data_IF_744244318373
#
_entry.id   IF_744244318373
#
_cell.length_a   1.000
_cell.length_b   1.000
_cell.length_c   1.000
_cell.angle_alpha   90.00
_cell.angle_beta   90.00
_cell.angle_gamma   90.00
#
_symmetry.space_group_name_H-M   'P 1'
#
loop_
_entity.id
_entity.type
_entity.pdbx_description
1 polymer ?
#
# COMPACT_ATOMS: atom_id res chain seq x y z
N UNK A 1 39.89 26.72 -7.69
CA UNK A 1 39.55 25.21 -7.36
C UNK A 1 38.04 24.95 -7.93
N UNK A 2 38.40 24.28 -9.03
CA UNK A 2 37.49 23.75 -9.75
C UNK A 2 36.46 22.62 -9.04
N UNK A 3 35.82 23.19 -8.47
CA UNK A 3 34.90 21.70 -7.98
C UNK A 3 34.00 21.17 -8.75
N UNK A 4 34.39 19.82 -8.70
CA UNK A 4 33.48 18.46 -9.68
C UNK A 4 33.01 18.80 -9.86
N UNK A 5 32.29 19.24 -10.59
CA UNK A 5 30.46 19.53 -11.28
C UNK A 5 30.03 17.82 -11.16
N UNK A 6 30.55 16.83 -12.12
CA UNK A 6 30.17 15.76 -11.25
C UNK A 6 30.07 15.08 -10.11
N UNK A 7 30.96 15.70 -9.68
CA UNK A 7 30.62 15.25 -7.75
C UNK A 7 29.13 15.71 -7.40
N UNK A 8 29.08 16.74 -7.61
CA UNK A 8 28.01 17.51 -6.93
C UNK A 8 26.44 17.19 -8.19
N UNK A 9 26.80 17.16 -9.29
CA UNK A 9 25.63 16.52 -9.82
C UNK A 9 25.43 14.56 -9.62
N UNK A 10 26.43 14.07 -9.16
CA UNK A 10 25.85 12.56 -8.72
C UNK A 10 25.45 12.99 -7.10
N UNK A 11 25.67 13.64 -6.37
CA UNK A 11 25.36 13.51 -4.97
C UNK A 11 23.76 14.44 -4.93
N UNK A 12 23.38 15.22 -5.64
CA UNK A 12 22.00 15.66 -6.12
C UNK A 12 20.87 14.63 -6.81
N UNK A 13 21.78 13.85 -7.74
CA UNK A 13 20.77 12.79 -8.14
C UNK A 13 20.71 11.33 -7.21
N UNK A 14 21.45 11.88 -6.34
CA UNK A 14 20.88 10.19 -4.58
C UNK A 14 20.54 11.17 -3.81
N UNK A 15 20.35 12.34 -3.73
CA UNK A 15 19.11 12.73 -3.14
C UNK A 15 17.71 12.23 -2.59
N UNK A 16 16.96 12.45 -3.81
CA UNK A 16 15.77 11.98 -4.06
C UNK A 16 16.03 10.24 -3.68
N UNK A 17 16.47 9.72 -4.22
CA UNK A 17 16.87 8.04 -3.86
C UNK A 17 16.71 7.89 -2.52
N UNK A 18 17.66 8.54 -1.55
CA UNK A 18 17.72 8.27 -0.31
C UNK A 18 16.31 9.22 0.47
N UNK A 19 15.88 9.80 0.12
CA UNK A 19 14.48 10.29 0.88
C UNK A 19 13.38 9.55 0.38
N UNK A 20 13.34 8.91 -0.52
CA UNK A 20 12.19 7.53 -1.09
C UNK A 20 12.64 6.51 -0.17
N UNK A 21 14.08 5.76 0.15
CA UNK A 21 14.01 5.18 0.41
C UNK A 21 13.69 5.25 1.85
N UNK A 22 13.85 6.49 2.85
CA UNK A 22 13.70 6.58 4.10
C UNK A 22 12.46 6.84 4.46
N UNK A 23 11.62 7.53 3.13
CA UNK A 23 10.34 7.45 3.64
C UNK A 23 9.31 6.11 3.03
N UNK A 24 10.15 5.20 2.44
CA UNK A 24 9.67 3.92 2.24
C UNK A 24 9.83 2.87 4.15
N UNK A 25 11.18 3.14 4.13
CA UNK A 25 11.30 2.19 5.58
C UNK A 25 10.78 3.10 6.62
N UNK A 26 9.84 4.04 6.89
CA UNK A 26 9.62 4.58 7.98
C UNK A 26 7.82 4.44 8.16
N UNK A 27 7.39 3.93 6.39
CA UNK A 27 6.12 3.99 6.40
C UNK A 27 5.41 2.34 7.47
N UNK A 28 6.07 1.26 7.56
CA UNK A 28 6.09 0.52 8.52
C UNK A 28 5.89 1.27 10.15
N UNK A 29 5.80 2.49 10.05
CA UNK A 29 5.91 2.99 11.61
C UNK A 29 4.69 4.22 11.43
N UNK A 30 4.36 4.74 12.34
CA UNK A 30 3.55 5.79 12.88
C UNK A 30 4.61 6.77 12.43
N UNK A 31 4.56 8.14 12.19
CA UNK A 31 5.01 9.37 11.97
C UNK A 31 3.99 10.49 12.51
N UNK A 32 4.48 11.30 13.14
CA UNK A 32 3.93 12.22 13.59
C UNK A 32 4.29 13.75 11.92
N UNK A 33 4.89 13.65 11.94
CA UNK A 33 5.60 14.33 10.53
C UNK A 33 6.36 13.67 9.19
N UNK A 34 5.55 13.19 8.85
CA UNK A 34 5.27 12.55 7.70
C UNK A 34 5.64 13.13 6.38
N UNK A 35 4.69 15.03 6.77
CA UNK A 35 4.25 15.67 5.70
C UNK A 35 5.34 15.88 5.24
N UNK A 36 6.74 16.59 6.47
CA UNK A 36 8.07 17.20 5.90
C UNK A 36 8.61 15.87 5.14
N UNK A 37 8.67 15.20 5.15
CA UNK A 37 9.26 14.36 3.93
C UNK A 37 9.10 14.33 2.63
N UNK A 38 7.33 14.18 2.93
CA UNK A 38 6.95 14.37 1.26
C UNK A 38 7.43 15.59 1.02
N UNK A 39 7.37 16.38 1.69
CA UNK A 39 7.75 17.69 1.06
C UNK A 39 9.25 17.96 0.51
N UNK A 40 10.59 17.20 1.52
CA UNK A 40 11.97 17.28 1.37
C UNK A 40 11.87 16.35 -0.13
N UNK A 41 10.91 15.52 -0.36
CA UNK A 41 11.22 14.62 -1.40
C UNK A 41 10.27 14.99 -3.02
N UNK A 42 10.03 16.01 -2.60
CA UNK A 42 9.29 16.82 -4.14
C UNK A 42 10.56 17.87 -3.91
N UNK A 43 11.02 18.47 -3.31
CA UNK A 43 12.00 19.24 -3.55
C UNK A 43 13.52 19.00 -4.04
N UNK A 44 13.75 17.54 -3.30
CA UNK A 44 15.11 17.04 -4.12
C UNK A 44 14.75 16.08 -5.51
N UNK A 45 13.63 16.19 -5.82
CA UNK A 45 13.08 15.56 -7.04
C UNK A 45 13.31 16.91 -8.20
N UNK A 46 12.79 18.23 -8.00
CA UNK A 46 12.79 19.19 -8.42
C UNK A 46 14.20 19.78 -8.74
N UNK A 47 15.07 19.92 -7.69
CA UNK A 47 16.45 19.73 -7.42
C UNK A 47 16.90 19.02 -8.93
N UNK A 48 16.92 17.74 -8.33
CA UNK A 48 17.82 16.71 -9.51
C UNK A 48 17.30 17.10 -10.97
N UNK A 49 15.61 17.22 -11.54
CA UNK A 49 15.16 17.68 -12.52
C UNK A 49 15.76 18.86 -13.05
N UNK A 50 15.43 19.65 -12.43
CA UNK A 50 16.24 21.07 -12.72
C UNK A 50 18.19 21.30 -12.80
N UNK A 51 18.76 21.20 -11.71
CA UNK A 51 19.97 20.75 -11.82
C UNK A 51 20.87 20.17 -12.78
N UNK A 52 20.31 19.13 -12.86
CA UNK A 52 21.02 17.99 -14.15
C UNK A 52 20.43 18.17 -15.81
N UNK A 53 19.43 19.45 -15.67
CA UNK A 53 19.15 19.36 -16.83
C UNK A 53 18.20 18.29 -17.49
N UNK A 54 17.60 17.14 -16.79
CA UNK A 54 16.95 16.44 -17.16
C UNK A 54 15.26 16.76 -18.02
N UNK A 55 15.04 18.07 -18.00
CA UNK A 55 13.80 18.23 -18.95
C UNK A 55 14.37 18.69 -20.42
N UNK A 56 15.89 18.61 -20.44
CA UNK A 56 16.61 18.30 -22.41
C UNK A 56 15.75 17.21 -22.34
N UNK A 57 15.72 16.26 -21.72
CA UNK A 57 15.46 14.54 -22.44
C UNK A 57 14.04 13.96 -22.34
N UNK A 58 13.08 15.01 -21.52
CA UNK A 58 11.47 15.14 -21.32
C UNK A 58 10.94 14.44 -22.40
N UNK A 59 10.56 13.36 -22.05
CA UNK A 59 9.35 12.97 -23.03
C UNK A 59 7.90 12.67 -22.33
N UNK A 60 7.25 12.89 -23.43
CA UNK A 60 5.60 12.85 -22.51
C UNK A 60 5.08 11.36 -23.00
N UNK A 61 5.13 10.60 -21.87
CA UNK A 61 5.13 8.91 -22.24
C UNK A 61 3.48 8.60 -21.83
N UNK A 62 3.17 7.19 -22.03
CA UNK A 62 1.98 6.98 -20.78
C UNK A 62 2.27 6.71 -19.16
N UNK A 63 3.35 6.73 -18.77
CA UNK A 63 3.86 6.10 -17.24
C UNK A 63 3.46 8.08 -17.00
N UNK A 64 4.12 8.98 -17.71
CA UNK A 64 3.91 10.49 -17.44
C UNK A 64 2.13 11.05 -17.30
N UNK A 65 1.38 10.20 -18.34
CA UNK A 65 -0.01 10.38 -18.81
C UNK A 65 -0.65 9.99 -17.16
N UNK A 66 -0.05 8.39 -16.49
CA UNK A 66 -0.77 8.05 -15.57
C UNK A 66 -0.40 8.90 -14.42
N UNK A 67 1.28 9.67 -14.26
CA UNK A 67 1.25 10.37 -13.12
C UNK A 67 0.15 11.78 -13.19
N UNK A 68 0.20 12.18 -14.48
CA UNK A 68 -0.48 13.67 -14.47
C UNK A 68 -1.93 13.49 -13.98
N UNK A 69 -3.24 11.96 -14.60
CA UNK A 69 -4.08 11.36 -13.99
C UNK A 69 -3.79 11.14 -12.50
N UNK A 70 -2.98 10.78 -11.50
CA UNK A 70 -2.70 11.02 -10.44
C UNK A 70 -2.74 12.28 -9.44
N UNK A 71 -1.97 12.64 -10.36
CA UNK A 71 -1.98 14.53 -9.81
C UNK A 71 -3.11 15.46 -9.98
N UNK A 72 -3.94 14.92 -10.44
CA UNK A 72 -5.46 15.22 -11.51
C UNK A 72 -6.40 15.32 -10.22
N UNK A 73 -6.25 14.03 -9.92
CA UNK A 73 -7.21 12.95 -9.39
C UNK A 73 -6.89 13.72 -7.52
N UNK A 74 -5.85 14.26 -7.25
CA UNK A 74 -5.73 15.12 -5.81
C UNK A 74 -5.68 16.49 -5.69
N UNK A 75 -6.16 16.97 -7.39
CA UNK A 75 -6.19 18.31 -7.66
C UNK A 75 -7.58 17.97 -7.49
N UNK A 76 -8.53 17.47 -7.61
CA UNK A 76 -9.99 17.60 -7.41
C UNK A 76 -10.39 17.94 -6.07
N UNK A 77 -10.09 17.68 -5.95
CA UNK A 77 -10.19 18.04 -4.01
C UNK A 77 -10.24 19.61 -3.92
N UNK A 78 -9.56 20.35 -4.29
CA UNK A 78 -8.75 21.64 -4.39
C UNK A 78 -10.10 22.54 -5.25
N UNK A 79 -10.93 21.56 -6.47
CA UNK A 79 -11.69 22.21 -7.15
C UNK A 79 -12.99 22.44 -6.59
N UNK A 80 -13.89 20.86 -6.09
CA UNK A 80 -14.38 20.21 -5.80
C UNK A 80 -14.95 20.38 -4.25
N UNK A 81 -14.13 21.14 -3.46
CA UNK A 81 -14.81 21.94 -2.23
C UNK A 81 -14.82 22.92 -1.87
N UNK A 82 -16.15 23.40 -1.29
CA UNK A 82 -16.64 24.74 -1.21
C UNK A 82 -15.83 25.19 0.15
N UNK A 83 -14.94 26.21 -0.06
CA UNK A 83 -14.09 26.54 1.15
C UNK A 83 -15.24 26.91 2.37
N UNK A 84 -16.07 27.20 2.36
CA UNK A 84 -16.88 27.78 3.17
C UNK A 84 -16.98 27.03 4.59
N UNK A 85 -16.52 25.92 5.31
CA UNK A 85 -17.20 25.36 6.32
C UNK A 85 -15.32 24.56 6.87
N UNK A 86 -14.49 25.52 7.29
CA UNK A 86 -13.41 25.28 8.15
C UNK A 86 -13.11 24.31 9.33
N UNK A 87 -13.43 23.39 9.38
CA UNK A 87 -13.73 22.47 10.18
C UNK A 87 -11.39 21.18 10.09
N UNK A 88 -11.47 21.29 11.58
CA UNK A 88 -10.44 21.05 11.58
C UNK A 88 -9.71 19.50 10.93
N UNK A 89 -10.60 19.32 10.09
CA UNK A 89 -10.44 17.87 9.78
C UNK A 89 -10.25 18.13 8.17
N UNK A 90 -11.05 19.43 7.43
CA UNK A 90 -11.19 19.56 6.38
C UNK A 90 -9.88 20.39 5.80
N UNK A 91 -9.07 21.29 6.90
CA UNK A 91 -7.62 21.66 6.71
C UNK A 91 -6.52 20.27 7.04
N UNK A 92 -6.99 19.22 7.65
CA UNK A 92 -6.27 17.96 7.68
C UNK A 92 -5.78 17.70 6.09
N UNK A 93 -7.16 16.82 5.86
CA UNK A 93 -7.35 16.40 4.15
C UNK A 93 -6.95 17.00 3.32
N UNK A 94 -7.05 18.79 3.05
CA UNK A 94 -6.43 19.27 2.36
C UNK A 94 -4.86 19.19 2.19
N UNK A 95 -4.32 19.49 3.44
CA UNK A 95 -2.85 19.59 3.28
C UNK A 95 -2.25 18.26 3.44
N UNK A 96 -2.82 16.85 3.73
CA UNK A 96 -2.53 15.40 3.22
C UNK A 96 -2.42 16.03 1.36
N UNK A 97 -3.53 16.29 0.97
CA UNK A 97 -3.68 16.28 -0.38
C UNK A 97 -2.76 16.73 -1.43
N UNK A 98 -2.26 18.36 -0.90
CA UNK A 98 -1.42 18.45 -1.19
C UNK A 98 0.03 17.94 -1.39
N UNK A 99 0.22 17.16 -0.51
CA UNK A 99 1.50 16.78 0.22
C UNK A 99 1.43 15.31 -1.15
N UNK A 100 0.37 14.53 -1.49
CA UNK A 100 0.10 13.68 -2.00
C UNK A 100 0.27 14.04 -3.78
N UNK A 101 -0.59 15.40 -4.10
CA UNK A 101 -0.17 15.99 -5.37
C UNK A 101 1.64 15.62 -6.03
N UNK A 102 2.27 16.48 -4.60
CA UNK A 102 3.75 16.72 -4.55
C UNK A 102 4.07 14.69 -4.67
N UNK A 103 4.04 14.04 -4.45
CA UNK A 103 3.92 12.65 -5.21
C UNK A 103 4.03 12.51 -6.07
N UNK A 104 2.92 12.71 -6.69
CA UNK A 104 2.35 12.73 -8.12
C UNK A 104 3.66 13.44 -9.15
N UNK A 105 3.64 14.58 -8.53
CA UNK A 105 4.75 15.36 -9.33
C UNK A 105 5.98 14.70 -9.43
N UNK A 106 6.52 13.93 -8.42
CA UNK A 106 8.01 13.50 -8.53
C UNK A 106 7.72 12.12 -9.23
N UNK A 107 7.06 11.30 -9.51
CA UNK A 107 6.49 10.10 -10.73
C UNK A 107 6.10 11.04 -11.63
N UNK A 108 6.00 11.97 -12.04
CA UNK A 108 5.65 13.17 -13.50
C UNK A 108 6.96 13.69 -13.77
N UNK A 109 8.03 14.15 -13.18
CA UNK A 109 8.99 14.43 -13.06
C UNK A 109 10.03 13.32 -13.98
N UNK A 110 9.61 11.42 -12.79
CA UNK A 110 10.36 10.72 -13.44
C UNK A 110 11.37 10.47 -12.87
N UNK A 111 12.31 9.37 -12.40
CA UNK A 111 13.02 8.51 -11.21
C UNK A 111 13.91 8.88 -12.63
N UNK A 112 15.16 9.33 -11.69
CA UNK A 112 16.74 9.12 -12.44
C UNK A 112 17.30 7.79 -12.43
N UNK A 113 18.30 7.38 -12.95
CA UNK A 113 18.95 5.94 -13.38
C UNK A 113 19.60 5.50 -12.19
N UNK A 114 19.59 6.52 -10.68
CA UNK A 114 20.38 5.75 -9.79
C UNK A 114 19.11 5.16 -8.80
N UNK A 115 18.09 4.95 -8.81
CA UNK A 115 16.40 4.69 -8.39
C UNK A 115 16.52 3.18 -9.16
N UNK A 116 17.39 2.16 -8.33
CA UNK A 116 17.57 0.33 -8.52
C UNK A 116 16.42 -0.12 -7.87
N UNK A 117 15.80 -0.81 -8.68
CA UNK A 117 14.47 -1.92 -7.78
C UNK A 117 15.02 -2.59 -6.66
N UNK A 118 16.45 -2.89 -6.61
CA UNK A 118 16.56 -3.62 -5.29
C UNK A 118 16.84 -2.94 -4.11
N UNK A 119 17.32 -1.90 -4.45
CA UNK A 119 16.83 -0.21 -3.24
C UNK A 119 16.04 -0.82 -2.49
N UNK A 120 14.68 -0.55 -3.28
CA UNK A 120 13.53 -0.93 -2.28
C UNK A 120 13.25 -1.57 -1.73
N UNK A 121 13.19 -2.87 -2.68
CA UNK A 121 12.96 -4.01 -2.42
C UNK A 121 13.65 -4.73 -0.52
N UNK A 122 14.78 -4.52 -0.80
CA UNK A 122 15.87 -4.60 0.25
C UNK A 122 15.26 -3.67 1.52
N UNK A 123 15.17 -2.09 1.08
CA UNK A 123 14.22 -1.58 2.23
C UNK A 123 13.31 -2.22 3.04
N UNK A 124 12.00 -2.49 2.15
CA UNK A 124 10.92 -3.01 2.66
C UNK A 124 11.46 -4.25 3.58
N UNK A 125 12.31 -5.33 2.81
CA UNK A 125 12.67 -6.43 4.03
C UNK A 125 13.23 -5.88 5.21
N UNK A 126 14.16 -4.87 5.14
CA UNK A 126 14.88 -4.69 6.28
C UNK A 126 13.88 -4.33 7.16
N UNK A 127 13.40 -2.86 6.56
CA UNK A 127 12.49 -2.38 7.65
C UNK A 127 11.38 -3.10 7.89
N UNK A 128 10.85 -4.03 7.16
CA UNK A 128 9.71 -4.86 8.02
C UNK A 128 10.38 -5.44 9.56
N UNK A 129 11.86 -6.33 9.10
CA UNK A 129 12.43 -7.86 9.94
C UNK A 129 12.56 -6.72 11.22
N UNK A 130 13.14 -5.29 11.06
CA UNK A 130 13.75 -4.31 12.08
C UNK A 130 12.98 -3.88 12.90
N UNK A 131 11.45 -3.20 12.16
CA UNK A 131 10.18 -3.48 13.03
C UNK A 131 9.77 -4.47 13.60
N UNK A 132 9.96 -6.36 13.44
CA UNK A 132 9.33 -7.41 14.12
C UNK A 132 10.40 -7.27 15.22
N UNK A 133 11.74 -7.14 14.95
CA UNK A 133 13.05 -7.35 15.55
C UNK A 133 12.50 -5.96 17.52
N UNK A 134 12.72 -4.99 16.76
CA UNK A 134 12.08 -3.79 17.68
C UNK A 134 10.74 -3.95 18.24
N UNK A 135 9.55 -4.65 17.81
CA UNK A 135 8.36 -4.34 18.86
C UNK A 135 8.41 -5.34 19.70
N UNK A 136 9.57 -6.92 18.89
CA UNK A 136 9.71 -7.98 20.24
C UNK A 136 10.02 -8.00 21.39
N UNK A 137 11.83 -6.93 20.84
CA UNK A 137 12.25 -6.72 21.74
C UNK A 137 12.05 -5.59 22.97
N UNK A 138 12.02 -4.72 22.19
CA UNK A 138 12.35 -3.12 22.79
C UNK A 138 10.36 -2.64 23.64
N UNK A 139 9.83 -3.57 22.97
CA UNK A 139 8.27 -2.42 23.44
C UNK A 139 7.79 -3.56 24.10
N UNK A 140 7.19 -4.70 23.64
CA UNK A 140 6.74 -5.81 24.47
C UNK A 140 7.51 -6.55 25.33
N UNK A 141 9.10 -6.95 24.96
CA UNK A 141 10.04 -7.36 25.78
C UNK A 141 9.70 -8.81 25.33
N UNK A 142 10.72 -9.65 24.92
CA UNK A 142 10.71 -10.74 24.41
C UNK A 142 10.39 -12.20 25.49
N UNK A 143 10.72 -11.82 26.88
CA UNK A 143 9.92 -12.94 27.96
C UNK A 143 8.39 -12.61 27.95
N UNK A 144 7.81 -11.32 27.55
CA UNK A 144 6.75 -11.22 27.78
C UNK A 144 5.89 -11.78 26.36
N UNK A 145 6.54 -11.77 25.06
CA UNK A 145 5.83 -12.09 24.12
C UNK A 145 6.30 -13.21 24.24
N UNK A 146 7.27 -14.40 24.76
CA UNK A 146 6.77 -15.38 24.35
C UNK A 146 6.29 -17.08 25.29
N UNK A 147 5.96 -15.99 27.22
CA UNK A 147 5.17 -16.20 27.21
C UNK A 147 3.88 -16.20 27.49
N UNK A 148 3.28 -15.07 26.46
CA UNK A 148 1.84 -14.87 26.50
C UNK A 148 1.66 -15.76 25.46
N UNK A 149 -0.26 -16.33 26.52
CA UNK A 149 -1.17 -17.26 25.68
C UNK A 149 -1.75 -16.76 24.61
N UNK A 150 -2.00 -15.29 24.62
CA UNK A 150 -2.63 -14.84 23.63
C UNK A 150 -1.91 -13.82 22.93
N UNK A 151 -1.08 -14.15 21.86
CA UNK A 151 0.11 -13.04 21.19
C UNK A 151 -0.48 -12.32 20.32
N UNK A 152 -1.52 -12.92 20.08
CA UNK A 152 -2.47 -11.69 19.35
C UNK A 152 -3.02 -10.09 19.76
N UNK A 153 -3.45 -10.61 21.63
CA UNK A 153 -3.79 -9.17 22.40
C UNK A 153 -2.66 -8.22 22.36
N UNK A 154 -1.07 -8.83 22.18
CA UNK A 154 -0.04 -8.52 22.43
C UNK A 154 0.54 -7.44 21.58
N UNK A 155 -0.46 -8.25 19.79
CA UNK A 155 0.38 -7.35 19.11
C UNK A 155 -0.58 -6.37 18.81
N UNK A 156 -1.97 -5.81 19.60
CA UNK A 156 -2.92 -5.14 19.37
C UNK A 156 -2.21 -3.77 18.94
N UNK A 157 -2.46 -2.88 17.97
CA UNK A 157 -2.08 -1.55 18.17
C UNK A 157 -2.37 -0.31 18.65
N UNK A 158 -3.41 -0.92 19.90
CA UNK A 158 -3.92 0.10 20.92
C UNK A 158 -3.08 0.16 21.67
N UNK A 159 -2.16 -1.00 22.14
CA UNK A 159 -1.07 -1.04 22.97
C UNK A 159 0.72 -0.55 22.38
N UNK A 160 0.84 -0.70 21.37
CA UNK A 160 1.68 -0.58 20.34
C UNK A 160 1.86 0.85 19.81
N UNK A 161 2.42 2.01 20.63
CA UNK A 161 2.53 3.32 20.10
C UNK A 161 3.08 3.13 18.32
N UNK A 162 4.16 2.38 18.55
CA UNK A 162 4.94 2.25 16.79
C UNK A 162 4.09 2.12 16.12
N UNK A 163 3.07 1.47 16.32
CA UNK A 163 2.25 0.81 14.72
C UNK A 163 0.75 1.62 14.56
N UNK A 164 0.57 2.98 13.95
CA UNK A 164 -0.72 3.55 13.47
C UNK A 164 -1.63 2.45 13.50
N UNK A 165 -1.27 1.51 12.09
CA UNK A 165 -2.95 0.97 12.08
C UNK A 165 -2.56 -0.46 11.86
N UNK A 166 -2.82 -1.83 12.42
CA UNK A 166 -2.94 -3.03 12.17
C UNK A 166 -3.15 -3.48 10.68
N UNK A 167 -3.38 -2.92 10.25
CA UNK A 167 -3.77 -2.69 8.20
C UNK A 167 -2.09 -2.92 8.02
N UNK A 168 -1.92 -1.67 8.09
CA UNK A 168 -1.31 -1.09 6.81
C UNK A 168 0.20 -1.64 7.29
N UNK A 169 0.53 -2.32 8.56
CA UNK A 169 1.52 -2.74 9.06
C UNK A 169 1.37 -4.20 8.11
N UNK A 170 0.06 -4.89 8.12
CA UNK A 170 0.10 -5.98 7.44
C UNK A 170 0.19 -6.14 5.86
N UNK A 171 -0.01 -5.16 5.23
CA UNK A 171 0.10 -4.49 4.12
C UNK A 171 1.74 -4.84 3.83
N UNK A 172 2.49 -3.60 4.77
CA UNK A 172 3.97 -3.79 4.48
C UNK A 172 4.62 -5.27 5.00
N UNK A 173 4.18 -5.70 5.54
CA UNK A 173 5.03 -7.34 5.88
C UNK A 173 4.25 -8.62 4.79
N UNK A 174 3.28 -8.30 3.90
CA UNK A 174 3.43 -8.75 2.38
C UNK A 174 3.97 -8.50 1.02
N UNK A 175 3.98 -6.93 1.12
CA UNK A 175 4.74 -6.61 0.31
C UNK A 175 6.12 -6.85 0.34
N UNK A 176 7.00 -7.04 1.78
CA UNK A 176 8.23 -7.73 2.15
C UNK A 176 8.29 -9.06 1.59
N UNK A 177 7.12 -10.11 1.83
CA UNK A 177 6.82 -11.50 1.07
C UNK A 177 7.39 -11.25 0.02
N UNK A 178 6.56 -10.89 -1.00
CA UNK A 178 6.23 -10.41 -2.23
C UNK A 178 8.01 -9.64 -2.67
N UNK A 179 8.50 -9.30 -1.90
CA UNK A 179 9.70 -8.55 -2.08
C UNK A 179 10.41 -9.62 -2.20
N UNK A 180 10.67 -10.46 -1.17
CA UNK A 180 11.81 -11.76 -1.18
C UNK A 180 11.51 -12.62 -2.28
N UNK A 181 10.58 -12.85 -2.75
CA UNK A 181 10.09 -13.63 -3.62
C UNK A 181 10.11 -13.02 -4.74
N UNK A 182 10.55 -11.75 -4.86
CA UNK A 182 10.47 -11.52 -6.81
C UNK A 182 12.47 -10.94 -6.70
N UNK A 183 13.01 -10.93 -5.36
CA UNK A 183 14.72 -11.39 -5.70
C UNK A 183 14.88 -12.73 -5.65
N UNK A 184 14.40 -13.56 -4.60
CA UNK A 184 14.95 -14.93 -4.73
C UNK A 184 14.61 -15.45 -6.10
N UNK A 185 13.51 -15.36 -7.17
CA UNK A 185 13.33 -16.02 -7.65
C UNK A 185 13.95 -15.56 -9.44
N UNK A 186 14.48 -14.14 -9.30
CA UNK A 186 15.14 -13.57 -10.49
C UNK A 186 16.95 -13.95 -10.51
N UNK A 187 17.32 -14.18 -8.64
CA UNK A 187 18.39 -13.94 -8.44
C UNK A 187 19.03 -15.05 -8.16
N UNK A 188 18.19 -15.99 -8.02
CA UNK A 188 18.62 -17.21 -6.98
C UNK A 188 20.22 -18.14 -7.57
N UNK A 189 20.20 -18.15 -8.63
CA UNK A 189 21.57 -18.59 -9.10
C UNK A 189 22.94 -17.74 -8.89
N UNK A 190 22.36 -16.42 -8.57
CA UNK A 190 23.82 -15.25 -8.37
C UNK A 190 23.91 -15.05 -6.73
N UNK A 191 22.68 -15.62 -6.13
CA UNK A 191 23.15 -15.23 -4.52
C UNK A 191 24.18 -16.05 -3.78
N UNK A 192 24.87 -15.95 -2.78
CA UNK A 192 25.61 -15.93 -2.39
C UNK A 192 24.82 -17.05 -1.07
N UNK A 193 25.01 -18.27 -0.77
CA UNK A 193 24.07 -19.26 -0.38
C UNK A 193 23.15 -18.26 0.85
N UNK A 194 24.35 -17.91 1.78
CA UNK A 194 24.18 -17.30 3.48
C UNK A 194 22.92 -16.39 3.01
N UNK A 195 23.08 -15.11 2.22
CA UNK A 195 22.45 -14.36 1.18
C UNK A 195 20.56 -15.31 1.44
N UNK A 196 20.46 -16.14 0.36
CA UNK A 196 19.59 -16.95 0.14
C UNK A 196 18.86 -17.33 2.17
N UNK A 197 19.65 -17.83 2.95
CA UNK A 197 19.45 -18.40 4.40
C UNK A 197 18.77 -17.01 4.62
N UNK A 198 19.58 -16.15 4.54
CA UNK A 198 18.42 -14.62 5.08
C UNK A 198 17.62 -14.52 4.45
N UNK A 199 16.88 -14.23 3.46
CA UNK A 199 15.83 -14.28 2.86
C UNK A 199 14.99 -14.79 3.38
N UNK A 200 15.59 -16.46 3.41
CA UNK A 200 14.45 -17.52 4.02
C UNK A 200 14.22 -16.94 5.57
N UNK A 201 15.10 -16.68 6.44
CA UNK A 201 14.96 -16.45 8.02
C UNK A 201 13.89 -15.19 7.94
N UNK A 202 14.00 -14.24 6.96
CA UNK A 202 13.38 -13.13 7.04
C UNK A 202 11.76 -13.40 6.66
N UNK A 203 11.87 -14.37 5.44
CA UNK A 203 10.13 -14.37 5.05
C UNK A 203 9.78 -15.91 6.71
N UNK A 204 10.42 -16.57 7.21
CA UNK A 204 9.29 -17.03 8.34
C UNK A 204 9.57 -16.27 9.53
N UNK A 205 10.27 -15.33 10.12
CA UNK A 205 9.80 -14.21 10.79
C UNK A 205 8.70 -13.07 10.37
N UNK A 206 8.93 -12.94 9.25
CA UNK A 206 7.44 -12.18 8.65
C UNK A 206 6.35 -12.71 8.91
N UNK A 207 6.15 -14.16 7.78
CA UNK A 207 5.25 -14.58 7.91
C UNK A 207 4.66 -15.54 9.35
N UNK A 208 5.89 -15.73 10.18
CA UNK A 208 5.48 -16.05 11.34
C UNK A 208 4.36 -14.93 12.48
N UNK A 209 4.84 -13.67 12.13
CA UNK A 209 4.27 -12.22 12.63
C UNK A 209 2.78 -12.21 12.46
N UNK A 210 2.46 -12.04 10.91
CA UNK A 210 1.74 -12.48 10.32
C UNK A 210 0.23 -13.41 10.79
N UNK A 211 0.93 -14.68 10.73
CA UNK A 211 0.19 -15.51 11.77
C UNK A 211 -0.43 -15.35 12.82
N UNK A 212 0.38 -14.24 14.12
CA UNK A 212 -0.39 -14.12 15.20
C UNK A 212 -0.55 -12.89 15.62
N UNK A 213 -0.51 -11.84 14.19
CA UNK A 213 -0.77 -10.34 13.90
C UNK A 213 -2.30 -10.03 14.40
N UNK A 214 -2.60 -9.14 14.94
CA UNK A 214 -4.17 -8.62 14.52
C UNK A 214 -4.41 -8.61 13.24
N UNK A 215 -5.69 -8.65 12.66
CA UNK A 215 -6.00 -8.13 11.42
C UNK A 215 -5.96 -9.37 10.16
N UNK A 216 -7.21 -10.63 10.61
CA UNK A 216 -7.02 -11.78 9.32
C UNK A 216 -6.72 -11.52 8.36
N UNK A 217 -7.08 -10.41 7.14
CA UNK A 217 -7.18 -9.88 5.51
C UNK A 217 -5.60 -9.93 5.39
N UNK A 218 -4.66 -9.49 6.19
CA UNK A 218 -3.08 -9.72 6.29
C UNK A 218 -2.50 -10.79 5.90
N UNK A 219 -3.26 -11.96 7.02
CA UNK A 219 -2.59 -13.21 6.89
C UNK A 219 -3.09 -13.81 5.78
N UNK A 220 -4.32 -14.35 5.62
CA UNK A 220 -5.38 -14.49 4.33
C UNK A 220 -4.73 -13.90 2.68
N UNK A 221 -4.29 -12.74 2.87
CA UNK A 221 -3.77 -12.28 1.94
C UNK A 221 -2.15 -12.67 1.80
N UNK A 222 -1.59 -13.03 2.73
CA UNK A 222 -0.15 -13.93 2.67
C UNK A 222 -0.30 -15.57 1.92
N UNK A 223 -1.61 -16.22 2.16
CA UNK A 223 -1.98 -17.01 1.94
C UNK A 223 -2.05 -17.36 0.78
N UNK A 224 -2.71 -16.11 -0.13
CA UNK A 224 -3.35 -16.17 -1.27
C UNK A 224 -1.91 -16.06 -2.31
N UNK A 225 -0.95 -15.01 -1.69
CA UNK A 225 0.01 -14.49 -2.52
C UNK A 225 0.91 -16.35 -2.21
N UNK A 226 1.16 -16.65 -1.30
CA UNK A 226 2.20 -18.05 -1.38
C UNK A 226 1.18 -18.74 -1.91
N UNK A 227 0.11 -19.33 -2.27
CA UNK A 227 -0.80 -20.31 -3.03
C UNK A 227 -0.58 -19.66 -4.47
N UNK A 228 -0.88 -18.46 -4.96
CA UNK A 228 -0.59 -17.91 -6.33
C UNK A 228 1.09 -18.39 -7.35
N UNK A 229 2.07 -18.37 -5.93
CA UNK A 229 2.97 -18.26 -6.44
C UNK A 229 3.49 -19.70 -6.68
N UNK A 230 3.10 -20.54 -5.25
CA UNK A 230 3.16 -22.33 -6.12
C UNK A 230 2.55 -22.60 -7.11
N UNK A 231 1.45 -22.40 -6.94
CA UNK A 231 0.61 -23.11 -7.98
C UNK A 231 1.14 -22.22 -9.77
N UNK A 232 1.79 -20.78 -9.60
CA UNK A 232 2.48 -20.99 -11.17
C UNK A 232 3.98 -21.75 -10.55
N UNK A 233 4.57 -22.09 -9.56
CA UNK A 233 5.65 -22.69 -10.39
C UNK A 233 5.01 -24.41 -10.06
N UNK A 234 4.24 -25.07 -9.64
CA UNK A 234 3.66 -26.25 -10.11
C UNK A 234 3.47 -26.69 -11.46
N UNK A 235 2.28 -25.32 -11.58
CA UNK A 235 1.86 -25.78 -12.73
C UNK A 235 2.96 -25.78 -14.37
N UNK A 236 3.72 -25.08 -14.41
CA UNK A 236 4.92 -24.93 -15.67
C UNK A 236 5.15 -26.96 -15.08
N UNK A 237 5.22 -26.79 -14.17
CA UNK A 237 5.92 -28.47 -13.80
C UNK A 237 4.67 -29.46 -14.62
N UNK A 238 3.06 -29.97 -13.87
CA UNK A 238 2.35 -30.49 -13.95
C UNK A 238 0.95 -29.77 -13.59
N UNK A 239 -0.06 -29.51 -14.90
CA UNK A 239 -1.39 -28.77 -14.68
C UNK A 239 -2.10 -29.67 -13.88
N UNK A 240 -2.09 -30.84 -13.94
CA UNK A 240 -3.15 -31.81 -12.96
C UNK A 240 -3.27 -31.80 -11.73
N UNK A 241 -1.90 -31.63 -11.58
CA UNK A 241 -1.38 -31.29 -10.19
C UNK A 241 -1.37 -30.05 -9.27
N UNK A 242 -1.64 -29.13 -10.11
CA UNK A 242 -2.24 -28.01 -9.83
C UNK A 242 -3.81 -27.64 -9.63
N UNK A 243 -4.20 -28.08 -10.43
CA UNK A 243 -5.96 -28.37 -10.14
C UNK A 243 -6.39 -29.31 -9.11
N UNK A 244 -5.37 -30.35 -8.87
CA UNK A 244 -6.42 -31.07 -7.70
C UNK A 244 -5.11 -30.58 -6.59
N UNK A 245 -4.47 -29.88 -6.44
CA UNK A 245 -4.13 -28.80 -5.47
C UNK A 245 -5.19 -27.67 -5.22
N UNK A 246 -5.54 -26.51 -6.00
CA UNK A 246 -6.50 -25.93 -6.05
C UNK A 246 -7.70 -26.61 -5.52
N UNK A 247 -7.90 -27.78 -5.84
CA UNK A 247 -9.53 -28.29 -5.73
C UNK A 247 -9.30 -28.62 -3.65
N UNK A 248 -8.02 -29.01 -3.53
CA UNK A 248 -8.12 -29.40 -1.70
C UNK A 248 -8.29 -27.66 -0.78
N UNK A 249 -7.33 -26.68 -1.63
CA UNK A 249 -7.08 -25.55 -1.12
C UNK A 249 -8.89 -24.98 -0.85
N UNK A 250 -9.36 -24.66 -2.07
CA UNK A 250 -10.70 -24.40 -2.00
C UNK A 250 -11.46 -25.09 -0.92
N UNK A 251 -11.78 -26.73 -0.98
CA UNK A 251 -12.44 -27.44 0.29
C UNK A 251 -11.76 -26.85 1.37
N UNK A 252 -10.44 -27.26 1.76
CA UNK A 252 -10.27 -26.39 2.88
C UNK A 252 -9.97 -24.88 3.20
N UNK A 253 -10.53 -23.90 2.19
CA UNK A 253 -10.86 -22.39 2.71
C UNK A 253 -12.55 -22.68 2.79
N UNK A 254 -13.18 -22.87 2.24
CA UNK A 254 -13.93 -23.81 2.10
C UNK A 254 -15.05 -24.16 3.26
N UNK A 255 -14.27 -25.23 4.02
CA UNK A 255 -14.83 -25.70 5.40
C UNK A 255 -14.15 -24.65 6.35
N UNK A 256 -13.09 -23.67 6.39
CA UNK A 256 -12.48 -22.70 7.05
C UNK A 256 -13.26 -21.55 7.54
N UNK A 257 -14.15 -21.38 5.80
CA UNK A 257 -14.97 -20.40 6.13
C UNK A 257 -16.61 -20.06 6.42
N UNK A 258 -17.02 -21.83 6.27
CA UNK A 258 -18.52 -22.42 6.82
C UNK A 258 -18.36 -22.39 8.33
N UNK A 259 -17.53 -23.17 8.88
CA UNK A 259 -17.20 -23.19 9.98
C UNK A 259 -16.32 -22.05 11.36
N UNK A 260 -16.42 -21.21 10.15
CA UNK A 260 -15.49 -20.00 11.21
C UNK A 260 -16.87 -19.43 11.88
N UNK A 261 -16.75 -18.63 13.39
CA UNK A 261 -17.65 -18.54 14.51
C UNK A 261 -18.25 -17.11 13.94
N UNK A 262 -17.61 -16.08 13.32
CA UNK A 262 -17.74 -14.90 12.96
C UNK A 262 -18.32 -14.95 11.51
N UNK A 263 -18.69 -16.12 10.95
CA UNK A 263 -19.37 -15.60 9.76
C UNK A 263 -20.92 -16.18 9.75
N UNK A 264 -21.17 -16.28 11.23
CA UNK A 264 -22.28 -16.74 11.14
C UNK A 264 -23.09 -15.41 10.93
N UNK A 265 -24.63 -15.77 10.41
CA UNK A 265 -25.57 -14.39 9.92
C UNK A 265 -25.57 -13.45 11.30
N UNK A 266 -25.48 -14.17 12.45
CA UNK A 266 -25.51 -12.95 13.60
C UNK A 266 -24.63 -11.65 13.74
N UNK A 267 -23.23 -12.34 13.38
CA UNK A 267 -21.81 -11.87 13.30
C UNK A 267 -21.71 -11.03 12.50
N UNK A 268 -22.04 -11.35 10.86
CA UNK A 268 -22.32 -10.71 9.98
C UNK A 268 -23.17 -9.16 9.98
N UNK A 269 -24.55 -9.27 10.93
CA UNK A 269 -25.08 -8.64 10.87
C UNK A 269 -24.64 -7.11 12.18
N UNK A 270 -23.82 -8.15 12.92
CA UNK A 270 -23.20 -7.34 13.70
C UNK A 270 -21.66 -6.39 13.47
N UNK A 271 -21.10 -6.42 12.34
CA UNK A 271 -19.95 -5.78 11.82
C UNK A 271 -20.74 -4.55 11.23
N UNK A 272 -19.74 -3.29 12.15
CA UNK A 272 -20.22 -2.12 12.16
C UNK A 272 -20.11 -2.10 10.78
N UNK A 273 -18.73 -2.23 9.98
CA UNK A 273 -18.75 -1.77 8.56
C UNK A 273 -19.84 -2.07 7.77
N UNK A 274 -20.47 -2.95 8.21
CA UNK A 274 -21.53 -3.31 6.99
C UNK A 274 -22.62 -1.70 7.31
N UNK A 275 -22.88 -1.33 8.11
CA UNK A 275 -23.59 -0.31 9.29
C UNK A 275 -23.09 1.30 8.05
N UNK A 276 -21.41 1.29 8.26
CA UNK A 276 -20.88 2.69 7.30
C UNK A 276 -21.47 2.39 6.21
N UNK A 277 -21.42 1.35 5.33
CA UNK A 277 -21.52 1.39 3.77
C UNK A 277 -23.25 1.17 3.42
N UNK A 278 -24.09 0.56 4.68
CA UNK A 278 -24.86 1.32 4.39
C UNK A 278 -25.53 2.23 4.31
N UNK A 279 -24.99 3.00 5.26
CA UNK A 279 -25.27 4.87 5.43
C UNK A 279 -24.33 5.76 4.35
N UNK A 280 -23.29 5.21 3.84
CA UNK A 280 -22.58 5.71 2.85
C UNK A 280 -23.36 5.83 1.31
N UNK A 281 -24.07 3.99 0.76
CA UNK A 281 -25.11 4.25 0.13
C UNK A 281 -25.82 5.26 -0.16
N UNK A 282 -26.51 5.54 0.93
CA UNK A 282 -27.72 6.83 0.81
C UNK A 282 -27.58 8.06 0.70
N UNK A 283 -25.89 8.28 0.88
CA UNK A 283 -24.89 9.80 0.34
C UNK A 283 -25.10 9.67 -0.83
N UNK A 284 -24.50 8.30 -1.49
CA UNK A 284 -23.56 8.05 -2.98
C UNK A 284 -25.08 8.18 -3.79
N UNK A 285 -26.44 7.98 -3.21
CA UNK A 285 -27.76 7.73 -4.24
C UNK A 285 -27.93 9.16 -4.85
N UNK A 286 -27.81 10.14 -3.75
CA UNK A 286 -28.40 11.61 -3.69
C UNK A 286 -27.40 12.46 -4.83
N UNK A 287 -25.61 12.21 -5.11
CA UNK A 287 -24.94 12.25 -6.14
C UNK A 287 -24.57 10.89 -6.64
N UNK A 288 -25.27 10.11 -7.52
CA UNK A 288 -24.33 9.20 -8.13
C UNK A 288 -22.91 9.20 -9.04
N UNK A 289 -23.12 10.08 -9.23
CA UNK A 289 -22.32 10.47 -11.18
C UNK A 289 -21.05 11.34 -10.64
N UNK A 290 -21.41 12.58 -9.85
CA UNK A 290 -20.14 13.57 -9.67
C UNK A 290 -19.94 13.22 -8.19
N UNK A 291 -20.59 12.85 -7.36
CA UNK A 291 -20.60 13.12 -5.87
C UNK A 291 -20.84 14.41 -5.19
N UNK A 292 -20.78 13.88 -3.96
CA UNK A 292 -20.73 15.19 -3.51
C UNK A 292 -19.48 16.67 -3.15
N UNK A 293 -18.28 15.85 -3.64
CA UNK A 293 -17.16 16.95 -3.40
C UNK A 293 -16.90 16.09 -1.67
N UNK A 294 -15.61 16.21 -1.21
CA UNK A 294 -14.69 15.73 0.35
C UNK A 294 -15.35 16.02 0.98
N UNK A 295 -15.81 17.24 1.44
CA UNK A 295 -16.36 17.67 2.84
C UNK A 295 -17.75 17.51 2.64
N UNK A 296 -18.55 17.73 2.22
CA UNK A 296 -20.01 17.72 1.59
C UNK A 296 -20.33 16.37 1.75
N UNK A 297 -19.85 15.48 1.51
CA UNK A 297 -19.75 13.79 1.05
C UNK A 297 -19.47 13.37 2.74
N UNK A 298 -18.69 13.99 3.63
CA UNK A 298 -18.39 13.52 4.99
C UNK A 298 -19.38 14.27 5.84
N UNK A 299 -19.68 15.65 5.62
CA UNK A 299 -20.91 15.83 6.21
C UNK A 299 -22.11 15.08 5.96
N UNK A 300 -22.45 14.74 5.32
CA UNK A 300 -23.80 14.29 4.57
C UNK A 300 -23.71 12.75 5.35
N UNK A 301 -22.38 11.73 5.05
CA UNK A 301 -22.52 11.10 5.78
C UNK A 301 -22.49 10.47 7.40
N UNK A 302 -21.61 11.70 7.67
CA UNK A 302 -22.02 11.77 9.43
C UNK A 302 -23.64 11.99 10.12
N UNK A 303 -24.29 13.02 9.13
CA UNK A 303 -25.39 13.08 9.51
C UNK A 303 -26.57 11.82 9.05
N UNK A 304 -26.35 11.80 7.84
CA UNK A 304 -27.01 10.14 7.85
C UNK A 304 -26.89 9.11 9.05
N UNK A 305 -25.35 8.75 9.53
CA UNK A 305 -24.88 7.75 10.43
C UNK A 305 -25.67 8.66 11.77
N UNK A 306 -25.64 9.97 12.28
CA UNK A 306 -27.04 10.22 13.28
C UNK A 306 -28.11 9.77 13.56
N UNK A 307 -28.61 10.28 12.20
CA UNK A 307 -30.03 9.80 11.71
C UNK A 307 -30.30 8.63 12.00
N UNK A 308 -29.66 8.29 11.33
CA UNK A 308 -29.84 6.06 11.16
C UNK A 308 -31.05 5.72 11.83
N UNK A 309 -32.09 4.82 11.67
CA UNK A 309 -32.89 4.14 12.48
C UNK A 309 -32.05 3.07 13.40
N UNK A 310 -31.15 2.80 12.98
CA UNK A 310 -30.15 1.69 13.39
C UNK A 310 -30.19 1.44 14.76
N UNK A 311 -30.26 1.53 15.91
CA UNK A 311 -30.57 1.75 17.31
C UNK A 311 -29.15 0.60 17.54
N UNK A 312 -28.69 -0.45 16.93
CA UNK A 312 -27.76 -0.95 17.75
C UNK A 312 -26.17 -0.09 17.19
N UNK A 313 -26.05 0.62 16.22
CA UNK A 313 -24.60 0.63 15.59
C UNK A 313 -24.89 2.83 15.34
N UNK A 314 -25.88 3.45 15.92
CA UNK A 314 -25.93 4.45 15.72
C UNK A 314 -25.55 5.64 16.74
N UNK A 315 -24.93 4.67 17.92
CA UNK A 315 -24.50 5.00 19.36
C UNK A 315 -22.85 4.07 19.47
N UNK A 316 -22.61 3.46 18.42
CA UNK A 316 -21.63 3.23 18.43
C UNK A 316 -19.94 4.14 18.36
N UNK A 317 -20.29 5.08 17.80
CA UNK A 317 -19.48 6.62 17.69
C UNK A 317 -20.19 7.81 18.41
N UNK A 318 -19.12 8.19 19.19
CA UNK A 318 -20.37 10.06 19.26
C UNK A 318 -20.52 10.43 17.99
N UNK A 319 -21.21 11.21 18.09
CA UNK A 319 -21.55 12.20 17.33
C UNK A 319 -20.45 13.09 16.85
N UNK A 320 -19.56 13.47 17.88
CA UNK A 320 -18.46 14.21 17.21
C UNK A 320 -17.24 13.16 16.77
N UNK A 321 -16.97 12.16 16.83
CA UNK A 321 -16.04 11.31 16.64
C UNK A 321 -16.27 11.32 14.78
N UNK A 322 -14.85 11.54 14.63
CA UNK A 322 -14.47 11.66 12.51
C UNK A 322 -14.76 9.96 12.70
N UNK A 323 -15.86 9.62 11.37
CA UNK A 323 -15.67 8.40 10.97
C UNK A 323 -15.98 8.46 9.41
N UNK A 324 -14.64 7.78 9.09
CA UNK A 324 -14.92 7.53 7.76
C UNK A 324 -15.62 6.18 7.38
N UNK A 325 -15.56 5.62 5.72
CA UNK A 325 -16.26 4.49 5.40
C UNK A 325 -15.64 3.64 5.71
N UNK A 326 -14.05 3.39 6.09
CA UNK A 326 -13.52 2.20 5.87
C UNK A 326 -13.54 1.42 4.88
N UNK A 327 -13.72 2.39 3.79
CA UNK A 327 -13.71 1.61 2.39
C UNK A 327 -13.07 3.06 1.41
N UNK A 328 -11.71 2.49 0.73
CA UNK A 328 -11.53 3.84 -0.44
C UNK A 328 -12.42 3.86 -1.71
N UNK A 329 -12.98 2.88 -2.14
CA UNK A 329 -13.98 2.75 -2.93
C UNK A 329 -15.27 2.98 -2.75
N UNK A 330 -15.68 2.85 -1.60
CA UNK A 330 -16.90 3.84 -1.32
C UNK A 330 -16.91 4.97 -0.95
N UNK A 331 -15.92 5.70 -0.07
CA UNK A 331 -15.12 6.70 0.25
C UNK A 331 -15.26 7.89 -1.09
N UNK A 332 -14.07 7.14 -2.03
CA UNK A 332 -14.23 8.52 -3.73
C UNK A 332 -15.32 7.93 -4.12
N UNK A 333 -16.39 6.86 -4.17
CA UNK A 333 -17.53 7.00 -5.08
C UNK A 333 -18.38 8.44 -4.09
N UNK A 334 -18.37 8.30 -2.82
CA UNK A 334 -19.48 9.48 -1.93
C UNK A 334 -18.73 11.07 -2.60
N UNK A 335 -17.53 10.78 -2.63
CA UNK A 335 -16.89 12.29 -3.00
C UNK A 335 -16.68 12.98 -4.62
N UNK A 336 -16.30 11.43 -4.91
CA UNK A 336 -16.56 12.14 -6.17
C UNK A 336 -17.59 11.46 -7.80
N UNK A 337 -18.72 10.38 -6.87
CA UNK A 337 -19.46 9.81 -7.83
C UNK A 337 -18.31 8.81 -8.56
N UNK A 338 -19.27 7.84 -9.26
CA UNK A 338 -18.63 6.79 -10.30
C UNK A 338 -17.34 7.37 -11.30
N UNK A 339 -17.71 8.76 -11.72
CA UNK A 339 -16.39 9.11 -12.37
C UNK A 339 -15.51 9.19 -11.32
N UNK A 340 -14.91 9.40 -9.96
CA UNK A 340 -13.93 9.40 -9.43
C UNK A 340 -13.78 7.79 -9.06
N UNK A 341 -14.58 7.11 -8.81
CA UNK A 341 -14.05 5.32 -8.93
C UNK A 341 -13.20 4.84 -9.96
N UNK A 342 -14.25 5.31 -11.27
CA UNK A 342 -13.18 5.21 -12.28
C UNK A 342 -11.90 5.45 -12.53
N UNK A 343 -11.55 6.59 -12.12
CA UNK A 343 -10.55 7.57 -11.90
C UNK A 343 -9.50 6.78 -11.16
N UNK A 344 -10.06 6.33 -10.13
CA UNK A 344 -9.25 5.25 -8.60
C UNK A 344 -9.06 4.03 -8.96
N UNK A 345 -10.23 3.49 -9.77
CA UNK A 345 -9.76 1.90 -10.81
C UNK A 345 -8.59 2.12 -11.55
N UNK A 346 -8.69 3.13 -12.46
CA UNK A 346 -7.34 3.63 -13.70
C UNK A 346 -6.24 3.77 -12.58
N UNK A 347 -6.35 4.36 -11.79
CA UNK A 347 -5.46 4.56 -10.87
C UNK A 347 -4.45 3.35 -10.08
N UNK A 348 -5.33 2.50 -9.72
CA UNK A 348 -4.91 1.00 -9.03
C UNK A 348 -4.75 -0.04 -9.79
N UNK A 349 -5.14 -0.23 -11.29
CA UNK A 349 -4.69 -0.97 -12.04
C UNK A 349 -3.93 -0.36 -13.84
N UNK A 350 -4.10 0.33 -13.59
CA UNK A 350 -2.87 1.02 -15.17
C UNK A 350 -2.10 0.80 -14.75
N UNK A 351 -1.05 0.46 -13.27
CA UNK A 351 0.12 0.24 -13.45
C UNK A 351 0.84 -0.81 -14.19
N UNK A 352 0.14 -2.22 -13.93
CA UNK A 352 0.22 -3.15 -14.50
C UNK A 352 -0.15 -4.10 -15.50
N UNK A 353 -1.10 -2.81 -16.39
CA UNK A 353 -0.44 -2.65 -18.00
C UNK A 353 0.66 -2.08 -17.96
N UNK A 354 1.34 -0.99 -17.82
CA UNK A 354 2.41 -0.27 -18.40
C UNK A 354 3.33 -0.51 -17.48
N UNK A 355 3.61 -1.67 -16.81
CA UNK A 355 4.96 -2.49 -16.19
C UNK A 355 5.24 -3.11 -17.21
N UNK A 356 6.44 -3.07 -17.53
CA UNK A 356 7.40 -4.19 -18.60
C UNK A 356 6.81 -5.22 -18.07
N UNK A 357 6.99 -6.38 -18.85
CA UNK A 357 7.02 -7.87 -19.03
C UNK A 357 7.68 -8.84 -17.76
N UNK A 358 8.40 -8.32 -17.90
CA UNK A 358 9.53 -8.93 -16.19
C UNK A 358 8.40 -8.47 -14.91
N UNK A 359 8.16 -7.30 -14.70
CA UNK A 359 7.37 -6.66 -13.13
C UNK A 359 6.33 -7.45 -13.52
N UNK A 360 5.73 -7.97 -14.48
CA UNK A 360 4.59 -7.84 -14.18
C UNK A 360 3.33 -8.48 -13.72
N UNK A 361 4.31 -9.86 -13.23
CA UNK A 361 3.57 -10.57 -11.76
C UNK A 361 3.76 -9.98 -10.63
N UNK A 362 5.20 -9.22 -10.34
CA UNK A 362 5.34 -8.33 -9.23
C UNK A 362 4.68 -7.25 -9.10
N UNK A 363 4.04 -6.47 -10.16
CA UNK A 363 2.91 -5.41 -10.28
C UNK A 363 1.85 -6.06 -9.85
N UNK A 364 1.17 -7.49 -10.53
CA UNK A 364 -0.07 -7.64 -10.03
C UNK A 364 0.06 -7.72 -8.50
N UNK A 365 0.97 -8.46 -7.69
CA UNK A 365 1.17 -8.79 -6.26
C UNK A 365 0.79 -7.64 -5.88
N UNK A 366 1.28 -7.06 -6.08
CA UNK A 366 1.72 -5.30 -5.53
C UNK A 366 0.17 -4.67 -5.13
N UNK A 367 -0.16 -4.37 -6.64
CA UNK A 367 -1.50 -4.23 -7.13
C UNK A 367 -2.89 -4.78 -5.98
N UNK A 368 -2.62 -6.09 -5.80
CA UNK A 368 -3.26 -6.67 -5.55
C UNK A 368 -3.10 -6.78 -4.32
N UNK A 369 -2.68 -6.80 -3.13
CA UNK A 369 -2.29 -6.47 -1.92
C UNK A 369 -2.80 -4.98 -1.84
N UNK A 370 -2.73 -3.95 -2.29
CA UNK A 370 -3.22 -2.46 -2.21
C UNK A 370 -4.44 -2.11 -2.86
N UNK A 371 -4.51 -3.11 -3.49
CA UNK A 371 -6.37 -2.55 -4.01
C UNK A 371 -7.58 -4.07 -2.88
N UNK A 372 -7.29 -4.67 -2.48
CA UNK A 372 -7.26 -5.70 -1.60
C UNK A 372 -8.11 -5.18 -0.13
N UNK A 373 -6.65 -4.04 0.25
CA UNK A 373 -6.31 -3.54 1.38
C UNK A 373 -7.58 -2.42 1.73
N UNK A 374 -7.97 -1.64 0.13
CA UNK A 374 -8.41 -0.43 0.30
C UNK A 374 -10.21 -0.99 0.33
N UNK A 375 -10.46 -2.19 0.02
CA UNK A 375 -12.05 -2.72 0.69
C UNK A 375 -12.18 -2.72 2.07
N UNK A 376 -10.79 -2.73 2.72
CA UNK A 376 -11.00 -2.65 4.71
C UNK A 376 -10.76 -1.38 4.98
N UNK A 377 -9.92 -0.20 4.05
CA UNK A 377 -9.44 1.22 5.43
C UNK A 377 -9.20 2.02 3.87
N UNK A 378 -8.95 3.16 4.13
CA UNK A 378 -8.83 4.47 3.19
C UNK A 378 -7.52 4.62 3.14
N UNK A 379 -6.89 3.90 2.26
CA UNK A 379 -5.10 3.68 2.07
C UNK A 379 -5.09 5.10 1.05
N UNK A 380 -5.42 5.06 -0.20
CA UNK A 380 -4.82 6.53 -0.25
C UNK A 380 -5.08 8.00 -0.60
N UNK A 381 -5.63 8.06 0.86
CA UNK A 381 -5.78 9.31 1.10
C UNK A 381 -4.95 9.90 2.27
N UNK A 382 -4.07 9.05 3.17
CA UNK A 382 -3.95 8.78 4.98
C UNK A 382 -2.31 9.12 3.96
N UNK A 383 -1.50 9.04 5.43
CA UNK A 383 -0.17 8.74 5.02
C UNK A 383 0.63 7.51 4.71
N UNK A 384 -0.47 6.82 4.38
CA UNK A 384 -0.11 5.43 3.55
C UNK A 384 -0.02 5.58 2.03
N UNK A 385 -0.62 6.69 1.55
CA UNK A 385 -0.59 6.56 0.08
C UNK A 385 0.60 6.63 -0.46
N UNK A 386 2.05 7.11 0.67
CA UNK A 386 3.53 6.60 0.42
C UNK A 386 3.74 5.23 -0.26
N UNK A 387 2.78 4.60 0.47
CA UNK A 387 3.76 3.12 0.23
C UNK A 387 3.02 3.05 -1.80
N UNK A 388 1.68 3.52 -1.83
CA UNK A 388 1.20 3.09 -3.18
C UNK A 388 2.00 4.21 -4.04
N UNK A 389 2.05 5.21 -4.15
CA UNK A 389 3.09 5.47 -4.70
C UNK A 389 4.66 5.17 -4.79
N UNK A 390 5.48 4.96 -4.09
CA UNK A 390 6.39 4.44 -4.15
C UNK A 390 6.26 3.12 -4.48
N UNK A 391 5.82 2.14 -4.91
CA UNK A 391 4.74 0.27 -4.99
C UNK A 391 5.13 1.03 -6.40
N UNK A 392 4.65 2.28 -7.04
CA UNK A 392 3.79 2.45 -8.76
C UNK A 392 5.32 3.16 -9.00
N UNK A 393 6.33 3.84 -8.18
CA UNK A 393 7.87 4.14 -9.23
C UNK A 393 8.62 2.86 -9.00
N UNK A 394 8.39 1.76 -7.76
CA UNK A 394 9.03 0.52 -8.66
C UNK A 394 8.65 -0.22 -9.34
N UNK A 395 7.44 -0.33 -9.88
CA UNK A 395 6.64 -0.74 -11.04
C UNK A 395 7.03 -0.26 -12.32
N UNK A 396 7.07 1.19 -12.33
CA UNK A 396 6.65 1.68 -13.51
C UNK A 396 8.14 2.46 -14.11
N UNK A 397 9.33 2.88 -12.67
CA UNK A 397 10.12 3.75 -13.37
C UNK A 397 11.36 3.37 -12.72
N UNK A 398 11.52 2.78 -11.73
CA UNK A 398 12.94 1.85 -11.04
C UNK A 398 13.70 1.10 -12.51
N UNK A 399 15.07 1.49 -12.44
CA UNK A 399 15.67 0.65 -13.04
C UNK A 399 16.05 -1.00 -12.60
N UNK A 400 15.55 -1.40 -13.50
CA UNK A 400 15.77 -2.77 -13.40
C UNK A 400 17.34 -3.23 -13.23
N UNK A 401 18.08 -4.25 -12.06
CA UNK A 401 19.39 -4.25 -11.71
C UNK A 401 19.12 -5.93 -11.25
N UNK A 402 18.33 -6.08 -11.25
CA UNK A 402 18.07 -7.58 -10.98
C UNK A 402 17.81 -8.53 -12.14
N UNK A 403 18.87 -8.05 -12.91
CA UNK A 403 18.74 -8.76 -14.21
C UNK A 403 19.47 -10.55 -14.28
N UNK A 404 18.75 -11.39 -14.66
CA UNK A 404 19.63 -12.59 -14.78
C UNK A 404 20.77 -12.46 -16.40
N UNK A 405 22.09 -12.32 -15.72
CA UNK A 405 22.77 -12.32 -16.93
C UNK A 405 21.97 -14.02 -17.90
N UNK A 406 21.97 -13.48 -19.04
CA UNK A 406 22.02 -14.11 -20.23
C UNK A 406 21.42 -15.47 -19.95
N UNK A 407 19.78 -15.18 -20.66
CA UNK A 407 19.08 -16.66 -21.30
C UNK A 407 19.59 -16.79 -22.40
N UNK A 408 21.06 -16.88 -22.29
CA UNK A 408 21.36 -17.47 -23.52
C UNK A 408 21.72 -19.04 -23.53
N UNK A 409 21.30 -20.01 -22.17
CA UNK A 409 20.94 -21.33 -22.46
C UNK A 409 19.54 -21.61 -21.96
N UNK A 410 18.40 -21.68 -22.73
CA UNK A 410 17.73 -22.33 -23.33
C UNK A 410 16.42 -22.56 -24.43
N UNK A 411 17.32 -22.53 -25.36
CA UNK A 411 17.20 -23.32 -26.60
C UNK A 411 17.31 -25.03 -26.10
N UNK A 412 16.64 -25.58 -25.41
CA UNK A 412 16.65 -27.30 -25.86
C UNK A 412 15.73 -27.72 -25.18
#
# INVERSE_FOLDING_TARGET
>A
MKVNKDFFSNIISYLPVVVCLFLLAISVTYISNYRDVWYALTITFCVDFFYNKRYLSFKFDKIRIYYSVVFLFFCLFFIYQPFENSSTYSHLLLRNRICLSGLALCGFLGLNNKHKISYYLNTIIISAVASIIYLVFFKIGFLSFWEAENKMAIFTPARIDFINNHMVYNVYMNLAIVSIWYIVSNQYKMLQKWKVGLYILSFLLIFGILSISEGRSGFLMSLFILSCISLKEVWKRNKYITLIVIGILSIFVYNKVIHHQRISEEQIKGEPRLFLWKTAKEVIMEAPILGRGANDAQEAFNKARIESSDETFKHFWQPTDFVDSHNQYIQTTMEFGTIGLCILLFIYFSPYFFAEKRRKIFSFFIITILAFQSVFDMFITGQFANLFMICTFMILQCKDDISPKDNHITKL
#
